data_IF_221410573617
#
_entry.id   IF_221410573617
#
_cell.length_a   1.000
_cell.length_b   1.000
_cell.length_c   1.000
_cell.angle_alpha   90.00
_cell.angle_beta   90.00
_cell.angle_gamma   90.00
#
_symmetry.space_group_name_H-M   'P 1'
#
loop_
_entity.id
_entity.type
_entity.pdbx_description
1 polymer ?
#
# COMPACT_ATOMS: atom_id res chain seq x y z
N UNK A 1 -22.97 0.99 -13.87
CA UNK A 1 -22.02 -0.22 -14.37
C UNK A 1 -20.48 0.45 -13.57
N UNK A 2 -19.86 1.84 -14.04
CA UNK A 2 -19.08 2.13 -12.63
C UNK A 2 -19.16 3.06 -11.61
N UNK A 3 -20.28 3.26 -11.26
CA UNK A 3 -20.72 2.90 -9.87
C UNK A 3 -20.72 1.66 -9.10
N UNK A 4 -20.74 0.92 -9.40
CA UNK A 4 -20.26 -0.52 -9.22
C UNK A 4 -19.36 -0.60 -8.73
N UNK A 5 -18.47 -0.70 -10.05
CA UNK A 5 -16.77 -0.97 -9.50
C UNK A 5 -16.24 -0.22 -8.91
N UNK A 6 -16.77 1.14 -8.73
CA UNK A 6 -16.33 2.02 -7.13
C UNK A 6 -16.83 1.57 -5.97
N UNK A 7 -17.60 0.69 -5.84
CA UNK A 7 -18.48 -0.21 -4.41
C UNK A 7 -17.59 -1.03 -4.29
N UNK A 8 -16.83 -1.98 -5.34
CA UNK A 8 -16.15 -2.72 -5.08
C UNK A 8 -15.06 -2.50 -4.96
N UNK A 9 -14.61 -1.61 -5.24
CA UNK A 9 -13.05 -0.89 -4.94
C UNK A 9 -12.73 -0.11 -3.59
N UNK A 10 -14.13 0.49 -3.09
CA UNK A 10 -14.42 0.77 -1.99
C UNK A 10 -14.30 -0.38 -0.69
N UNK A 11 -14.55 -1.92 -1.19
CA UNK A 11 -14.49 -2.85 0.00
C UNK A 11 -12.77 -3.58 -0.13
N UNK A 12 -12.26 -3.71 -1.25
CA UNK A 12 -10.98 -3.74 -1.04
C UNK A 12 -9.58 -2.78 -0.44
N UNK A 13 -10.38 -1.45 -0.44
CA UNK A 13 -9.58 -0.69 0.10
C UNK A 13 -10.04 -0.63 1.94
N UNK A 14 -11.37 -1.03 2.35
CA UNK A 14 -11.97 -1.33 3.45
C UNK A 14 -11.81 -2.98 4.01
N UNK A 15 -10.71 -3.61 2.95
CA UNK A 15 -10.32 -4.92 3.67
C UNK A 15 -9.40 -4.91 4.79
N UNK A 16 -9.40 -5.28 5.62
CA UNK A 16 -8.25 -5.73 7.20
C UNK A 16 -7.19 -5.72 6.40
N UNK A 17 -7.02 -6.82 5.37
CA UNK A 17 -5.57 -7.05 4.39
C UNK A 17 -4.65 -5.65 4.09
N UNK A 18 -5.37 -4.97 3.02
CA UNK A 18 -5.24 -3.35 2.43
C UNK A 18 -5.08 -2.32 3.79
N UNK A 19 -5.60 -2.36 4.55
CA UNK A 19 -5.39 -1.59 5.76
C UNK A 19 -3.81 -2.12 6.76
N UNK A 20 -3.76 -3.72 7.00
CA UNK A 20 -2.53 -3.91 7.47
C UNK A 20 -1.18 -3.74 6.34
N UNK A 21 -1.48 -3.65 5.08
CA UNK A 21 -0.18 -3.78 4.03
C UNK A 21 0.14 -2.06 4.00
N UNK A 22 -0.56 -1.14 4.32
CA UNK A 22 -0.56 0.44 3.97
C UNK A 22 -0.02 0.51 5.44
N UNK A 23 -0.16 -0.01 6.78
CA UNK A 23 0.55 0.20 7.71
C UNK A 23 1.66 0.19 7.78
N UNK A 24 2.01 -1.40 7.37
CA UNK A 24 3.71 -2.13 7.12
C UNK A 24 3.97 -0.69 6.31
N UNK A 25 3.69 -0.54 5.19
CA UNK A 25 3.99 0.42 4.04
C UNK A 25 4.41 1.48 4.61
N UNK A 26 3.89 1.94 5.30
CA UNK A 26 3.76 3.42 6.07
C UNK A 26 4.76 3.08 6.93
N UNK A 27 4.67 2.24 7.91
CA UNK A 27 5.92 1.94 9.01
C UNK A 27 7.64 1.91 8.67
N UNK A 28 7.59 1.36 7.18
CA UNK A 28 8.63 1.18 6.27
C UNK A 28 8.98 2.49 5.82
N UNK A 29 8.25 3.28 5.03
CA UNK A 29 8.43 4.67 4.88
C UNK A 29 9.17 5.38 5.91
N UNK A 30 8.06 6.03 7.25
CA UNK A 30 8.76 6.17 8.44
C UNK A 30 10.16 5.58 9.06
N UNK A 31 10.41 4.63 8.95
CA UNK A 31 11.81 4.44 9.49
C UNK A 31 12.57 4.94 8.24
N UNK A 32 12.56 4.67 6.82
CA UNK A 32 13.66 5.54 6.10
C UNK A 32 13.38 7.11 6.62
N UNK A 33 12.85 7.34 6.95
CA UNK A 33 12.50 9.13 7.13
C UNK A 33 13.46 9.19 8.50
N UNK A 34 13.67 8.37 9.52
CA UNK A 34 14.44 8.49 10.44
C UNK A 34 15.24 7.95 10.79
N UNK A 35 15.79 7.63 9.28
CA UNK A 35 17.61 6.67 9.55
C UNK A 35 18.36 7.37 8.73
N UNK A 36 17.64 8.49 7.48
CA UNK A 36 18.09 8.75 6.47
C UNK A 36 17.99 10.40 6.68
N UNK A 37 19.38 11.37 7.31
CA UNK A 37 19.12 12.82 7.40
C UNK A 37 18.88 13.18 6.21
N UNK A 38 19.63 12.78 5.44
CA UNK A 38 19.19 13.46 3.69
C UNK A 38 17.78 13.19 3.49
N UNK A 39 17.28 14.44 3.23
CA UNK A 39 15.46 14.27 2.65
C UNK A 39 15.43 13.79 1.33
N UNK A 40 16.35 14.22 0.42
CA UNK A 40 16.12 14.26 -0.87
C UNK A 40 16.82 12.55 -0.94
N UNK A 41 17.27 11.53 -0.44
CA UNK A 41 17.64 10.01 -0.68
C UNK A 41 16.42 9.88 0.33
N UNK A 42 15.80 9.70 1.37
CA UNK A 42 14.48 9.49 1.80
C UNK A 42 13.38 9.36 1.14
N UNK A 43 12.97 10.49 0.41
CA UNK A 43 12.44 10.49 -0.97
C UNK A 43 12.37 9.71 -2.00
N UNK A 44 13.32 9.81 -2.40
CA UNK A 44 13.62 8.47 -3.42
C UNK A 44 13.70 6.93 -3.05
N UNK A 45 13.82 7.17 -2.14
CA UNK A 45 14.24 5.35 -1.17
C UNK A 45 12.17 5.61 -0.88
N UNK A 46 11.82 6.23 -0.55
CA UNK A 46 10.28 5.92 0.07
C UNK A 46 8.85 5.92 -1.17
N UNK A 47 9.06 6.88 -1.82
CA UNK A 47 8.17 6.98 -3.04
C UNK A 47 8.36 5.49 -3.72
N UNK A 48 9.34 4.80 -3.82
CA UNK A 48 9.05 3.32 -4.83
C UNK A 48 8.90 2.59 -3.77
N UNK A 49 9.24 2.55 -2.36
CA UNK A 49 8.37 1.78 -1.38
C UNK A 49 7.09 1.82 -0.88
N UNK A 50 6.53 3.03 -1.12
CA UNK A 50 5.03 3.68 -1.28
C UNK A 50 4.58 2.59 -2.21
N UNK A 51 4.64 3.25 -3.11
CA UNK A 51 4.53 2.51 -4.74
C UNK A 51 4.06 0.88 -4.80
N UNK A 52 5.57 0.46 -4.75
CA UNK A 52 5.33 -0.98 -4.44
C UNK A 52 4.60 -1.44 -3.16
N UNK A 53 4.52 -0.97 -1.85
CA UNK A 53 3.63 -1.58 -0.80
C UNK A 53 2.53 -1.32 -1.22
N UNK A 54 2.18 -0.26 -1.98
CA UNK A 54 0.52 -0.45 -2.38
C UNK A 54 0.22 -1.37 -3.12
N UNK A 55 0.81 -1.53 -4.41
CA UNK A 55 0.97 -2.20 -4.99
C UNK A 55 0.65 -3.95 -4.74
N UNK A 56 1.65 -4.23 -3.88
CA UNK A 56 1.59 -5.48 -3.19
C UNK A 56 0.64 -5.54 -2.21
N UNK A 57 0.36 -5.03 -1.80
CA UNK A 57 -1.30 -4.89 -0.64
C UNK A 57 -2.55 -5.17 -1.54
N UNK A 58 -2.53 -4.21 -2.45
CA UNK A 58 -3.53 -4.27 -3.56
C UNK A 58 -3.18 -6.06 -3.83
N UNK A 59 -2.42 -6.21 -5.02
CA UNK A 59 -2.19 -7.60 -5.28
C UNK A 59 -2.86 -8.56 -4.17
N UNK A 60 -2.16 -8.79 -2.98
CA UNK A 60 -2.46 -9.74 -1.73
C UNK A 60 -3.88 -9.57 -1.61
N UNK A 61 -4.62 -8.68 -1.69
CA UNK A 61 -6.07 -8.69 -1.97
C UNK A 61 -6.87 -9.30 -2.09
N UNK A 62 -6.38 -9.24 -4.17
CA UNK A 62 -7.00 -9.47 -4.70
C UNK A 62 -6.88 -10.95 -5.35
N UNK A 63 -5.89 -11.45 -4.70
CA UNK A 63 -5.38 -12.81 -4.47
C UNK A 63 -6.02 -13.80 -3.64
N UNK A 64 -6.06 -13.00 -2.62
CA UNK A 64 -7.21 -13.06 -1.49
C UNK A 64 -8.21 -13.60 -1.83
N UNK A 65 -8.89 -12.77 -2.34
CA UNK A 65 -10.56 -12.96 -2.65
C UNK A 65 -10.81 -14.09 -3.82
N UNK A 66 -9.78 -13.83 -4.99
CA UNK A 66 -9.92 -14.80 -6.13
C UNK A 66 -9.21 -16.44 -6.14
N UNK A 67 -8.82 -16.59 -4.62
CA UNK A 67 -8.55 -17.87 -4.60
C UNK A 67 -8.46 -18.77 -4.76
N UNK A 68 -6.95 -18.05 -6.18
CA UNK A 68 -6.00 -19.08 -6.73
C UNK A 68 -4.99 -19.20 -6.71
#
# INVERSE_FOLDING_TARGET
>A
MALMDIVEIGEVLLSWRFYVGTAVTAALCWLVFTCIPNETVAWVISAPLGIGGLGLSFWWQVRADFGK
#
